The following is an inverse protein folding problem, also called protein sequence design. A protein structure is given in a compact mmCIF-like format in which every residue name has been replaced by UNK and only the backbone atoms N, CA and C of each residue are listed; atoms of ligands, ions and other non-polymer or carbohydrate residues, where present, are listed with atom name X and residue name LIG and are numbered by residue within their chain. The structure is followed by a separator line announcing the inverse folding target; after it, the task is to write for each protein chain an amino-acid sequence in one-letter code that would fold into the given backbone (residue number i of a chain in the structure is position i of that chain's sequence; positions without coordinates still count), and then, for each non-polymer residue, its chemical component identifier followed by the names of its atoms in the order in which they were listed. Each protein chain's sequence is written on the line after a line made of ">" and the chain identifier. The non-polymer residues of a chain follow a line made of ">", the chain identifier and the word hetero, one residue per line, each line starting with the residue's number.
data_IF_921400100437
#
_entry.id   IF_921400100437
#
_cell.length_a   1.000
_cell.length_b   1.000
_cell.length_c   1.000
_cell.angle_alpha   90.00
_cell.angle_beta   90.00
_cell.angle_gamma   90.00
#
_symmetry.space_group_name_H-M   'P 1'
#
loop_
_entity.id
_entity.type
_entity.pdbx_description
1 polymer ?
#
# COMPACT_ATOMS: atom_id res chain seq x y z
N UNK A 1 -17.00 1.94 -14.62
CA UNK A 1 -15.49 1.15 -14.85
C UNK A 1 -14.97 1.19 -13.45
N UNK A 2 -14.24 0.00 -13.62
CA UNK A 2 -13.23 -0.02 -12.61
C UNK A 2 -12.41 0.81 -12.58
N UNK A 3 -11.28 -0.22 -13.64
CA UNK A 3 -10.07 0.14 -13.81
C UNK A 3 -9.73 0.07 -15.28
N UNK A 4 -8.72 0.66 -16.19
CA UNK A 4 -7.47 -0.13 -17.53
C UNK A 4 -6.99 -1.24 -17.11
N UNK A 5 -7.02 -2.61 -16.89
CA UNK A 5 -5.76 -3.63 -16.67
C UNK A 5 -4.46 -3.56 -17.71
N UNK A 6 -3.69 -3.05 -17.82
CA UNK A 6 -2.72 -3.50 -19.05
C UNK A 6 -2.21 -4.92 -19.13
N UNK A 7 -2.52 -5.71 -18.03
CA UNK A 7 -2.30 -7.10 -18.00
C UNK A 7 -3.01 -7.96 -18.96
N UNK A 8 -4.24 -7.27 -18.99
CA UNK A 8 -5.45 -8.00 -19.97
C UNK A 8 -5.39 -6.82 -21.22
N UNK A 9 -5.15 -5.67 -21.37
CA UNK A 9 -5.14 -5.46 -22.64
C UNK A 9 -6.23 -4.40 -22.57
N UNK A 10 -7.34 -4.70 -21.76
CA UNK A 10 -8.55 -4.30 -21.98
C UNK A 10 -9.18 -3.53 -20.72
N UNK A 11 -10.17 -2.66 -20.70
CA UNK A 11 -10.81 -2.05 -19.38
C UNK A 11 -11.61 -2.98 -18.63
N UNK A 12 -11.62 -3.01 -17.09
CA UNK A 12 -12.40 -3.95 -16.54
C UNK A 12 -13.56 -2.83 -16.10
N UNK A 13 -14.32 -3.58 -16.06
CA UNK A 13 -16.01 -2.74 -15.68
C UNK A 13 -16.96 -4.11 -15.52
N UNK A 14 -18.16 -3.39 -15.25
CA UNK A 14 -19.44 -4.32 -15.40
C UNK A 14 -19.52 -5.49 -15.83
N UNK A 15 -19.56 -5.47 -17.39
CA UNK A 15 -19.27 -6.63 -18.18
C UNK A 15 -18.11 -7.51 -18.36
N UNK A 16 -17.33 -7.50 -17.38
CA UNK A 16 -15.99 -8.23 -17.45
C UNK A 16 -15.88 -8.65 -15.98
N UNK A 17 -16.06 -7.86 -15.30
CA UNK A 17 -15.57 -7.88 -13.92
C UNK A 17 -15.70 -9.00 -12.79
N UNK A 18 -16.84 -10.24 -13.38
CA UNK A 18 -16.87 -10.91 -13.10
C UNK A 18 -15.87 -12.35 -13.35
N UNK A 19 -15.77 -12.09 -14.58
CA UNK A 19 -14.31 -13.06 -15.18
C UNK A 19 -13.05 -12.62 -14.66
N UNK A 20 -13.03 -11.24 -14.13
CA UNK A 20 -12.04 -10.72 -13.94
C UNK A 20 -11.62 -11.58 -12.40
N UNK A 21 -12.35 -11.02 -11.48
CA UNK A 21 -11.91 -12.10 -10.11
C UNK A 21 -12.14 -13.50 -10.60
N UNK A 22 -12.63 -14.15 -11.25
CA UNK A 22 -12.29 -15.47 -11.31
C UNK A 22 -11.06 -15.74 -11.55
N UNK A 23 -10.28 -14.78 -12.59
CA UNK A 23 -9.29 -14.74 -13.43
C UNK A 23 -7.87 -14.74 -11.99
N UNK A 24 -7.88 -14.03 -11.16
CA UNK A 24 -7.45 -13.62 -9.91
C UNK A 24 -7.39 -14.90 -9.21
N UNK A 25 -8.67 -15.44 -9.14
CA UNK A 25 -8.95 -16.67 -7.67
C UNK A 25 -7.84 -17.64 -8.28
N UNK A 26 -7.93 -17.89 -9.66
CA UNK A 26 -7.35 -18.76 -10.58
C UNK A 26 -5.87 -18.85 -10.89
N UNK A 27 -5.60 -17.69 -10.32
CA UNK A 27 -4.00 -17.18 -10.39
C UNK A 27 -3.81 -17.93 -8.96
N UNK A 28 -4.27 -17.18 -7.97
CA UNK A 28 -4.25 -17.61 -6.11
C UNK A 28 -3.98 -19.08 -6.28
N UNK A 29 -4.82 -20.10 -6.78
CA UNK A 29 -4.88 -20.84 -6.76
C UNK A 29 -3.86 -22.03 -7.28
N UNK A 30 -3.71 -21.38 -8.48
CA UNK A 30 -1.84 -21.99 -9.50
C UNK A 30 -0.77 -21.95 -8.51
N UNK A 31 -0.66 -20.43 -8.10
CA UNK A 31 0.68 -20.13 -7.43
C UNK A 31 0.71 -20.84 -6.15
N UNK A 32 -0.62 -20.99 -5.44
CA UNK A 32 -0.42 -21.48 -4.46
C UNK A 32 -0.22 -23.41 -4.58
N UNK A 33 -0.55 -24.05 -5.49
CA UNK A 33 -0.51 -25.64 -5.48
C UNK A 33 1.52 -25.20 -6.42
N UNK A 34 1.48 -24.45 -7.06
CA UNK A 34 3.13 -24.45 -7.82
C UNK A 34 3.90 -24.52 -5.78
N UNK A 35 3.92 -23.41 -5.33
CA UNK A 35 4.21 -23.12 -3.96
C UNK A 35 3.83 -24.33 -3.23
N UNK A 36 2.96 -25.31 -3.19
CA UNK A 36 3.05 -26.31 -2.89
C UNK A 36 3.74 -27.91 -3.20
N UNK A 37 4.04 -27.77 -4.34
CA UNK A 37 4.92 -28.47 -5.26
C UNK A 37 6.35 -28.46 -5.05
N UNK A 38 6.39 -27.50 -5.10
CA UNK A 38 7.67 -26.70 -4.95
C UNK A 38 8.29 -27.21 -2.78
N UNK A 39 7.50 -26.75 -2.04
CA UNK A 39 7.65 -27.13 -0.74
C UNK A 39 7.95 -29.18 -0.73
N UNK A 40 6.77 -29.67 -1.17
CA UNK A 40 6.90 -30.77 -1.24
C UNK A 40 8.33 -31.68 -1.96
N UNK A 41 8.61 -30.99 -2.89
CA UNK A 41 9.76 -31.56 -3.60
C UNK A 41 11.05 -31.14 -3.07
N UNK A 42 10.87 -30.25 -2.20
CA UNK A 42 12.62 -29.72 -1.44
C UNK A 42 12.06 -30.60 -0.01
N UNK A 43 10.75 -30.59 0.67
CA UNK A 43 11.12 -31.49 1.23
C UNK A 43 11.72 -32.81 1.73
N UNK A 44 11.81 -33.73 0.02
CA UNK A 44 11.75 -34.97 -0.36
C UNK A 44 13.45 -35.05 -0.72
N UNK A 45 14.23 -34.32 -1.07
CA UNK A 45 15.71 -33.82 -1.02
C UNK A 45 15.96 -33.36 -0.39
N UNK A 46 15.54 -33.09 0.85
CA UNK A 46 16.37 -32.61 2.13
C UNK A 46 16.18 -34.20 3.16
N UNK A 47 15.36 -35.07 2.82
CA UNK A 47 14.69 -36.14 3.32
C UNK A 47 15.66 -37.28 2.94
N UNK A 48 16.46 -36.99 1.57
CA UNK A 48 17.46 -37.69 1.05
C UNK A 48 18.74 -37.64 0.92
N UNK A 49 19.06 -36.13 1.45
CA UNK A 49 20.09 -35.66 2.00
C UNK A 49 20.12 -35.84 3.66
N UNK A 50 18.99 -36.05 3.94
CA UNK A 50 19.56 -36.64 5.54
C UNK A 50 19.59 -38.08 5.50
N UNK A 51 21.24 -38.35 6.18
CA UNK A 51 21.27 -39.94 7.07
C UNK A 51 20.51 -39.93 9.09
N UNK A 52 20.50 -40.88 8.68
CA UNK A 52 19.75 -40.75 10.02
C UNK A 52 20.14 -40.02 11.12
N UNK A 53 19.05 -39.03 11.96
CA UNK A 53 19.35 -38.08 12.82
C UNK A 53 18.93 -36.97 12.40
N UNK A 54 17.55 -36.18 13.31
CA UNK A 54 17.27 -34.82 13.34
C UNK A 54 15.86 -34.40 12.17
N UNK A 55 14.82 -35.36 12.21
CA UNK A 55 13.54 -35.06 12.03
C UNK A 55 12.79 -34.57 13.11
N UNK A 56 13.61 -34.32 14.18
CA UNK A 56 13.12 -33.51 15.53
C UNK A 56 12.61 -32.35 15.87
N UNK A 57 13.09 -31.44 14.79
CA UNK A 57 13.13 -30.23 14.92
C UNK A 57 12.04 -29.96 13.85
N UNK A 58 11.56 -30.01 12.91
CA UNK A 58 10.34 -29.61 12.04
C UNK A 58 8.83 -30.48 12.73
N UNK A 59 9.35 -31.36 13.88
CA UNK A 59 8.01 -31.87 13.91
C UNK A 59 7.98 -30.60 15.49
N UNK A 60 8.63 -30.45 16.32
CA UNK A 60 8.76 -29.52 17.36
C UNK A 60 8.71 -28.05 16.92
N UNK A 61 9.00 -27.75 15.73
CA UNK A 61 8.44 -26.56 15.33
C UNK A 61 6.62 -26.33 15.06
N UNK A 62 6.42 -27.22 14.87
CA UNK A 62 4.61 -27.46 14.49
C UNK A 62 4.33 -28.27 15.71
N UNK A 63 4.60 -28.77 16.63
CA UNK A 63 3.74 -29.38 18.03
C UNK A 63 4.32 -27.82 18.89
N UNK A 64 5.57 -27.21 18.99
CA UNK A 64 6.08 -26.30 19.44
C UNK A 64 5.06 -24.83 19.44
N UNK A 65 4.23 -24.42 18.73
CA UNK A 65 3.22 -23.57 18.35
C UNK A 65 1.81 -24.10 18.64
N UNK A 66 2.07 -25.19 19.58
CA UNK A 66 0.50 -25.79 20.23
C UNK A 66 0.26 -24.28 21.66
N UNK A 67 0.84 -23.47 22.01
CA UNK A 67 0.50 -22.71 22.68
C UNK A 67 0.68 -21.32 22.22
N UNK A 68 0.31 -21.01 21.15
CA UNK A 68 -0.15 -19.35 21.25
C UNK A 68 -1.41 -19.29 21.83
N UNK A 69 -1.69 -19.30 23.09
CA UNK A 69 -3.07 -18.94 23.44
C UNK A 69 -3.63 -17.70 22.95
N UNK A 70 -4.61 -18.00 22.04
CA UNK A 70 -5.53 -17.23 21.25
C UNK A 70 -6.66 -16.92 22.28
N UNK A 71 -5.73 -15.65 22.95
CA UNK A 71 -6.94 -14.77 23.29
C UNK A 71 -7.65 -13.85 22.38
N UNK A 72 -8.37 -14.63 21.81
CA UNK A 72 -9.80 -14.21 20.56
C UNK A 72 -10.49 -13.66 21.82
N UNK A 73 -10.51 -11.72 22.09
CA UNK A 73 -11.84 -11.24 22.67
C UNK A 73 -12.90 -11.79 21.44
N UNK A 74 -13.63 -12.10 22.16
CA UNK A 74 -14.66 -12.12 21.14
C UNK A 74 -15.22 -10.40 20.55
N UNK A 75 -14.78 -10.10 20.23
CA UNK A 75 -15.93 -9.23 19.26
C UNK A 75 -16.57 -9.78 18.51
N UNK A 76 -18.07 -9.57 19.21
CA UNK A 76 -19.11 -10.18 18.15
C UNK A 76 -19.62 -9.65 17.30
N UNK A 77 -18.89 -10.37 16.00
CA UNK A 77 -19.21 -9.88 14.46
C UNK A 77 -20.60 -9.85 14.34
N UNK A 78 -21.45 -8.46 14.38
CA UNK A 78 -22.91 -8.23 14.24
C UNK A 78 -23.48 -9.31 12.87
N UNK A 79 -24.09 -10.08 13.28
CA UNK A 79 -24.66 -11.22 12.24
C UNK A 79 -24.81 -10.32 10.81
N UNK A 80 -25.57 -9.46 11.07
CA UNK A 80 -26.06 -8.41 9.59
C UNK A 80 -24.60 -8.11 8.99
N UNK A 81 -23.67 -7.63 9.32
CA UNK A 81 -22.27 -7.52 8.62
C UNK A 81 -22.18 -8.93 7.96
N UNK A 82 -22.08 -10.02 8.15
CA UNK A 82 -21.93 -11.16 7.29
C UNK A 82 -22.78 -11.48 6.11
N UNK A 83 -24.08 -11.28 6.45
CA UNK A 83 -25.35 -11.05 5.70
C UNK A 83 -25.31 -10.32 4.31
N UNK A 84 -24.95 -8.90 5.10
CA UNK A 84 -24.28 -7.75 4.06
C UNK A 84 -23.05 -7.84 2.92
N UNK A 85 -22.36 -8.80 3.33
CA UNK A 85 -20.67 -8.94 2.91
C UNK A 85 -21.22 -9.67 2.01
N UNK A 86 -21.88 -11.59 1.60
CA UNK A 86 -22.78 -12.27 1.34
C UNK A 86 -23.54 -11.35 -0.04
N UNK A 87 -24.21 -10.79 0.09
CA UNK A 87 -24.89 -9.76 -0.83
C UNK A 87 -24.17 -8.96 -1.83
N UNK A 88 -23.14 -8.40 -1.43
CA UNK A 88 -22.29 -7.84 -1.97
C UNK A 88 -21.50 -8.97 -2.99
N UNK A 89 -21.40 -10.57 -2.01
CA UNK A 89 -20.56 -11.09 -3.35
C UNK A 89 -21.38 -11.67 -4.54
N UNK A 90 -22.51 -12.37 -4.12
CA UNK A 90 -23.52 -12.46 -4.98
C UNK A 90 -24.00 -11.80 -5.75
N UNK A 91 -23.92 -9.86 -5.59
CA UNK A 91 -23.95 -8.96 -6.90
C UNK A 91 -23.07 -9.36 -7.92
N UNK A 92 -22.01 -9.70 -7.51
CA UNK A 92 -20.79 -10.27 -8.59
C UNK A 92 -20.83 -11.50 -9.08
N UNK A 93 -20.88 -12.63 -8.40
CA UNK A 93 -20.87 -13.95 -8.68
C UNK A 93 -22.32 -14.18 -8.97
N UNK A 94 -23.07 -13.98 -8.66
CA UNK A 94 -24.78 -14.78 -8.56
C UNK A 94 -24.82 -15.14 -7.31
N UNK A 95 -26.28 -15.87 -6.75
CA UNK A 95 -26.74 -16.15 -6.06
C UNK A 95 -26.66 -17.88 -5.88
N UNK A 96 -25.86 -18.60 -6.25
CA UNK A 96 -25.43 -20.14 -6.64
C UNK A 96 -23.92 -20.55 -6.23
N UNK A 97 -23.23 -20.41 -5.29
CA UNK A 97 -22.43 -20.50 -4.73
C UNK A 97 -21.40 -21.87 -5.54
N UNK A 98 -21.93 -22.71 -5.61
CA UNK A 98 -21.41 -23.86 -6.56
C UNK A 98 -21.15 -23.25 -8.23
N UNK A 99 -21.76 -22.14 -8.34
CA UNK A 99 -21.57 -21.80 -9.85
C UNK A 99 -20.65 -20.85 -9.80
N UNK A 100 -19.76 -20.25 -8.60
CA UNK A 100 -18.97 -18.94 -8.53
C UNK A 100 -17.84 -19.41 -9.71
N UNK A 101 -17.20 -21.17 -9.62
CA UNK A 101 -16.16 -21.59 -10.41
C UNK A 101 -16.41 -21.33 -12.09
N UNK A 102 -17.32 -21.42 -12.14
CA UNK A 102 -17.95 -21.86 -13.73
C UNK A 102 -18.13 -19.97 -14.53
N UNK A 103 -17.82 -19.73 -15.73
CA UNK A 103 -17.68 -18.33 -16.56
C UNK A 103 -19.05 -18.04 -16.49
N UNK A 104 -19.53 -17.69 -15.84
CA UNK A 104 -20.77 -16.67 -16.01
C UNK A 104 -20.76 -15.59 -16.06
N UNK A 105 -21.53 -14.68 -16.47
CA UNK A 105 -21.71 -12.78 -16.45
C UNK A 105 -21.94 -12.44 -14.90
N UNK A 106 -21.73 -11.32 -14.38
CA UNK A 106 -22.36 -10.56 -13.54
C UNK A 106 -24.31 -10.76 -13.87
N UNK A 107 -24.67 -10.61 -12.39
CA UNK A 107 -26.42 -10.75 -12.62
C UNK A 107 -26.37 -8.81 -12.75
N UNK A 108 -27.33 -8.28 -13.48
CA UNK A 108 -28.04 -6.80 -13.54
C UNK A 108 -27.43 -6.14 -15.08
N UNK A 109 -28.04 -5.18 -14.97
CA UNK A 109 -27.50 -4.45 -16.03
C UNK A 109 -26.63 -3.46 -15.93
N UNK A 110 -25.52 -2.85 -15.60
CA UNK A 110 -24.34 -2.28 -14.88
C UNK A 110 -24.72 -0.84 -15.09
N UNK A 111 -26.02 -0.77 -14.79
CA UNK A 111 -26.56 1.08 -14.67
C UNK A 111 -26.91 1.42 -13.39
N UNK A 112 -27.78 0.21 -13.03
CA UNK A 112 -28.52 0.37 -11.48
C UNK A 112 -27.90 -0.90 -10.55
N UNK A 113 -27.52 -0.29 -9.20
CA UNK A 113 -27.25 -1.29 -8.48
C UNK A 113 -27.89 -1.06 -6.88
N UNK A 114 -28.14 -2.01 -6.47
CA UNK A 114 -28.56 -1.89 -4.65
C UNK A 114 -28.43 -1.23 -3.89
N UNK A 115 -28.97 0.50 -3.69
CA UNK A 115 -28.48 1.20 -2.78
C UNK A 115 -29.28 0.87 -1.07
N UNK A 116 -28.40 0.67 0.14
CA UNK A 116 -29.26 0.48 1.18
C UNK A 116 -29.91 1.64 1.44
N UNK A 117 -31.59 1.33 2.07
CA UNK A 117 -32.53 2.04 2.12
C UNK A 117 -31.96 3.38 3.58
N UNK A 118 -32.75 4.67 2.77
CA UNK A 118 -32.58 5.75 3.65
C UNK A 118 -30.78 6.52 3.29
N UNK A 119 -30.30 5.93 2.34
CA UNK A 119 -29.34 6.45 1.74
C UNK A 119 -29.46 7.87 1.08
N UNK A 120 -29.17 9.04 1.41
CA UNK A 120 -29.16 9.97 1.00
C UNK A 120 -28.42 9.86 -0.66
N UNK A 121 -29.66 11.03 -1.49
CA UNK A 121 -29.50 9.93 -2.96
C UNK A 121 -28.49 10.92 -3.77
N UNK A 122 -27.73 12.10 -3.02
CA UNK A 122 -26.85 12.78 -3.17
C UNK A 122 -25.41 12.38 -2.57
N UNK A 123 -25.15 11.06 -2.23
CA UNK A 123 -24.11 10.75 -1.49
C UNK A 123 -23.57 10.50 -2.48
N UNK A 124 -23.43 10.13 -3.52
CA UNK A 124 -22.58 10.13 -4.51
C UNK A 124 -21.72 10.65 -4.66
N UNK A 125 -22.14 12.58 -4.86
CA UNK A 125 -21.52 13.96 -5.13
C UNK A 125 -20.81 14.22 -4.23
N UNK A 126 -20.72 13.14 -2.78
CA UNK A 126 -20.26 14.46 -2.01
C UNK A 126 -18.51 14.13 -1.58
N UNK A 127 -18.07 13.29 -3.10
CA UNK A 127 -16.23 13.31 -3.25
C UNK A 127 -15.96 14.69 -3.77
N UNK A 128 -14.48 14.77 -3.87
CA UNK A 128 -13.80 14.73 -2.52
C UNK A 128 -14.75 14.95 -1.45
N UNK A 129 -14.62 14.34 -0.12
CA UNK A 129 -14.75 15.02 0.81
C UNK A 129 -14.77 16.86 1.04
N UNK A 130 -15.73 17.20 1.62
CA UNK A 130 -16.00 18.61 1.44
C UNK A 130 -15.14 19.13 2.88
N UNK A 131 -14.18 19.43 2.87
CA UNK A 131 -13.50 19.86 3.98
C UNK A 131 -14.68 20.80 4.71
N UNK A 132 -15.04 20.94 6.12
CA UNK A 132 -16.33 22.04 6.19
C UNK A 132 -15.90 23.50 5.77
N UNK A 133 -15.89 23.86 4.53
CA UNK A 133 -15.88 24.95 4.12
C UNK A 133 -16.54 26.43 5.09
N UNK A 134 -16.99 25.81 5.65
CA UNK A 134 -18.35 26.76 6.26
C UNK A 134 -17.32 27.67 8.12
N UNK A 135 -15.95 27.00 7.97
CA UNK A 135 -15.56 27.53 8.94
C UNK A 135 -14.08 28.04 8.62
N UNK A 136 -13.61 28.04 7.60
CA UNK A 136 -12.20 28.92 6.95
C UNK A 136 -12.53 29.94 6.19
N UNK A 137 -11.92 30.78 6.69
CA UNK A 137 -12.00 31.94 6.01
C UNK A 137 -11.13 32.04 4.29
N UNK A 138 -12.05 32.66 3.95
CA UNK A 138 -11.29 32.66 2.03
C UNK A 138 -9.88 32.77 1.79
N UNK A 139 -9.27 33.87 2.90
CA UNK A 139 -7.73 33.49 2.21
C UNK A 139 -7.07 32.25 2.45
N UNK A 140 -7.80 31.18 3.56
CA UNK A 140 -7.26 30.07 3.78
C UNK A 140 -7.07 28.81 2.67
N UNK A 141 -8.56 28.65 2.02
CA UNK A 141 -8.51 28.00 0.57
C UNK A 141 -7.60 27.73 -0.33
N UNK A 142 -7.12 29.13 -0.87
CA UNK A 142 -6.30 29.87 -1.72
C UNK A 142 -4.89 28.84 -1.33
N UNK A 143 -4.51 28.74 -0.08
CA UNK A 143 -3.44 27.86 -0.13
C UNK A 143 -3.42 27.00 0.62
N UNK A 144 -4.18 26.32 0.38
CA UNK A 144 -4.34 24.57 0.69
C UNK A 144 -5.14 24.12 -0.59
N UNK A 145 -4.85 24.85 -2.01
CA UNK A 145 -5.90 24.06 -2.84
C UNK A 145 -4.79 23.01 -3.65
N UNK A 146 -5.21 21.51 -3.46
CA UNK A 146 -4.15 20.71 -3.89
C UNK A 146 -4.55 20.16 -5.09
N UNK A 147 -3.67 19.55 -6.00
CA UNK A 147 -4.00 20.04 -7.47
C UNK A 147 -3.30 17.84 -7.93
N UNK A 148 -4.21 17.29 -8.49
CA UNK A 148 -3.18 16.05 -9.02
C UNK A 148 -1.82 15.85 -9.24
N UNK A 149 -1.07 15.23 -8.83
CA UNK A 149 0.08 15.01 -9.80
C UNK A 149 -0.13 13.89 -10.63
N UNK A 150 0.24 13.77 -11.78
CA UNK A 150 -0.15 13.05 -12.99
C UNK A 150 0.31 11.98 -12.76
N UNK A 151 1.48 11.71 -12.23
CA UNK A 151 2.50 10.10 -12.33
C UNK A 151 2.03 9.81 -11.45
N UNK A 152 1.50 9.76 -10.18
CA UNK A 152 1.74 9.04 -9.00
C UNK A 152 0.19 8.94 -8.58
N UNK A 153 -0.78 10.10 -9.00
CA UNK A 153 -2.24 9.23 -8.25
C UNK A 153 -2.41 9.99 -6.84
N UNK A 154 -1.41 10.49 -6.06
CA UNK A 154 -1.44 11.35 -5.31
C UNK A 154 -1.79 12.85 -4.89
N UNK A 155 -2.72 13.85 -3.78
CA UNK A 155 -2.79 15.20 -4.20
C UNK A 155 -1.52 15.74 -3.58
N UNK A 156 -1.38 16.78 -4.16
CA UNK A 156 -0.02 17.93 -3.55
C UNK A 156 -0.68 18.79 -3.79
N UNK A 157 -0.33 19.75 -2.60
CA UNK A 157 -0.67 21.40 -2.45
C UNK A 157 0.22 21.73 -3.57
N UNK A 158 -0.85 22.75 -4.21
CA UNK A 158 -0.35 23.58 -5.32
C UNK A 158 0.86 24.68 -4.70
N UNK A 159 1.96 24.57 -5.56
CA UNK A 159 3.09 25.71 -5.26
C UNK A 159 2.53 26.70 -5.86
N UNK A 160 2.70 27.69 -5.08
CA UNK A 160 2.37 29.15 -5.55
C UNK A 160 3.99 29.80 -6.15
N UNK A 161 3.45 31.46 -6.55
CA UNK A 161 5.33 31.34 -7.28
C UNK A 161 5.96 31.84 -6.37
N UNK A 162 5.34 32.21 -4.85
CA UNK A 162 6.39 32.88 -3.84
C UNK A 162 6.47 31.71 -3.26
N UNK A 163 5.78 30.31 -3.12
CA UNK A 163 6.45 29.15 -2.47
C UNK A 163 7.65 28.79 -3.27
N UNK A 164 7.65 29.18 -4.89
CA UNK A 164 8.78 29.10 -5.49
C UNK A 164 10.30 29.56 -4.95
N UNK A 165 9.52 31.02 -5.10
CA UNK A 165 10.94 31.68 -4.91
C UNK A 165 11.47 31.63 -3.63
N UNK A 166 10.62 31.53 -2.29
CA UNK A 166 11.28 30.86 -1.17
C UNK A 166 12.07 29.62 -0.90
N UNK A 167 11.26 28.79 -1.88
CA UNK A 167 12.45 26.96 -2.06
C UNK A 167 13.80 27.73 -2.41
N UNK A 168 13.35 28.54 -3.74
CA UNK A 168 14.79 29.19 -4.42
C UNK A 168 15.90 29.66 -3.46
N UNK A 169 15.29 30.44 -2.90
CA UNK A 169 16.17 31.81 -1.24
C UNK A 169 16.53 30.80 -0.86
N UNK A 170 15.72 29.71 -0.33
CA UNK A 170 16.57 28.96 0.93
C UNK A 170 17.98 27.67 -0.19
N UNK A 171 17.30 27.56 -1.39
CA UNK A 171 18.80 26.63 -1.43
C UNK A 171 19.54 27.18 -1.83
N UNK A 172 19.56 28.73 -2.41
CA UNK A 172 20.63 30.13 -2.16
C UNK A 172 21.28 30.34 -1.32
N UNK A 173 20.45 30.20 0.00
CA UNK A 173 21.00 30.37 1.32
C UNK A 173 22.03 29.17 1.94
N UNK A 174 21.55 28.27 1.56
CA UNK A 174 22.13 26.58 1.88
C UNK A 174 23.40 27.10 1.06
N UNK A 175 23.86 27.12 -0.13
CA UNK A 175 24.80 27.13 -0.57
C UNK A 175 25.64 28.53 -0.15
N UNK A 176 24.84 29.55 0.31
CA UNK A 176 25.47 30.53 0.38
C UNK A 176 26.45 30.07 2.27
N UNK A 177 25.81 29.12 2.95
CA UNK A 177 26.45 28.68 4.09
C UNK A 177 26.95 27.80 3.89
N UNK A 178 27.09 27.14 3.15
CA UNK A 178 28.10 25.69 2.62
C UNK A 178 29.58 26.05 2.08
N UNK A 179 28.76 27.39 1.13
CA UNK A 179 30.43 27.94 1.25
C UNK A 179 31.24 28.80 1.90
N UNK A 180 30.73 29.86 2.73
CA UNK A 180 31.05 30.04 4.03
C UNK A 180 31.64 29.10 5.15
N UNK A 181 31.25 28.24 5.46
CA UNK A 181 31.79 27.16 6.32
C UNK A 181 33.22 26.13 5.55
N UNK A 182 33.16 26.42 4.34
CA UNK A 182 34.39 26.02 3.18
C UNK A 182 35.06 27.03 3.38
N UNK A 183 35.15 28.71 3.20
CA UNK A 183 36.28 29.34 3.97
C UNK A 183 36.37 29.30 5.16
N UNK A 184 35.74 29.31 6.03
CA UNK A 184 36.08 29.41 7.57
C UNK A 184 36.86 28.12 7.81
N UNK A 185 36.53 27.04 7.37
CA UNK A 185 37.73 25.93 7.59
C UNK A 185 39.18 26.07 6.53
N UNK A 186 39.23 26.82 5.56
CA UNK A 186 40.11 27.57 4.94
C UNK A 186 41.40 28.62 6.02
N UNK A 187 40.65 28.93 6.53
CA UNK A 187 41.50 30.31 7.27
C UNK A 187 42.12 30.16 8.18
N UNK A 188 41.37 28.92 9.21
CA UNK A 188 41.92 28.16 10.29
C UNK A 188 43.08 27.27 10.05
N UNK A 189 43.45 27.12 8.86
CA UNK A 189 44.51 26.06 8.11
C UNK A 189 45.84 27.03 8.62
N UNK A 190 45.92 28.17 8.24
CA UNK A 190 47.14 28.94 8.25
C UNK A 190 47.88 29.67 9.26
N UNK A 191 46.96 29.65 10.64
CA UNK A 191 47.38 30.14 12.00
C UNK A 191 47.97 28.90 13.07
N UNK A 192 48.78 28.20 12.86
CA UNK A 192 49.47 27.12 13.72
C UNK A 192 50.82 26.54 12.66
N UNK A 193 51.73 27.82 13.26
CA UNK A 193 53.95 27.34 12.27
C UNK A 193 54.64 28.30 13.49
N UNK A 194 54.15 28.19 14.63
CA UNK A 194 55.73 28.23 15.30
C UNK A 194 56.05 27.78 16.79
N UNK A 195 56.30 26.73 17.12
CA UNK A 195 57.23 26.72 17.82
C UNK A 195 58.02 25.20 18.11
N UNK A 196 59.22 25.91 18.60
CA UNK A 196 60.93 25.45 18.48
C UNK A 196 60.73 24.44 18.93
N UNK A 197 61.29 22.86 18.42
CA UNK A 197 62.03 21.82 19.24
C UNK A 197 62.93 21.99 19.91
N UNK A 198 62.86 21.22 20.68
CA UNK A 198 64.31 20.90 22.34
C UNK A 198 64.30 19.88 22.55
N UNK A 199 65.42 19.07 22.68
CA UNK A 199 66.17 17.82 22.83
C UNK A 199 66.18 17.15 24.28
N UNK A 200 66.39 15.41 23.43
CA UNK A 200 67.19 14.61 24.89
C UNK A 200 66.19 13.21 24.75
N UNK A 201 66.50 12.26 24.78
CA UNK A 201 67.25 11.55 24.38
C UNK A 201 68.01 11.04 25.98
N UNK A 202 67.63 10.10 26.61
CA UNK A 202 67.75 8.63 26.49
C UNK A 202 66.70 7.65 26.94
#
# INVERSE_FOLDING_TARGET
>A
MDHHCPWIGNCVGFGNYSYFIRFIFSVIICCTYGCYLLLWRLQRIFDARKNSWQFTILIAYLLGKRQLKDQREGKQRDSSEGEKLILNICSVLGDNPILWPWPAPSPGNGVQFAVKQNTDPLMAYYWPPKVQADIMPETEWESQRLVRRDSEGYLVKEITLEDRIEMLQQENCFEQEEVMESEIQYCDSDSEGSDMTDYELE
#
